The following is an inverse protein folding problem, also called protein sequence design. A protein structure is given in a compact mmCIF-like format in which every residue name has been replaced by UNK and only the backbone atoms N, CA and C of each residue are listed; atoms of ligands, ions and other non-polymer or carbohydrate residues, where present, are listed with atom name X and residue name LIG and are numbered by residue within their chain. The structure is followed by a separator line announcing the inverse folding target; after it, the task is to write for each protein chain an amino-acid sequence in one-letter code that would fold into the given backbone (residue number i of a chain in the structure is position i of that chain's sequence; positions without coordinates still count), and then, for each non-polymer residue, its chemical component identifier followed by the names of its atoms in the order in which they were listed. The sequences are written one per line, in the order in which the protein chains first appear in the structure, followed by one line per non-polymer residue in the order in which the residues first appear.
data_IF_462084475546
#
_entry.id   IF_462084475546
#
_cell.length_a   1.000
_cell.length_b   1.000
_cell.length_c   1.000
_cell.angle_alpha   90.00
_cell.angle_beta   90.00
_cell.angle_gamma   90.00
#
_symmetry.space_group_name_H-M   'P 1'
#
loop_
_entity.id
_entity.type
_entity.pdbx_description
1 polymer ?
#
# COMPACT_ATOMS: atom_id res chain seq x y z
N UNK A 1 7.43 -9.85 -9.31
CA UNK A 1 7.07 -8.62 -10.16
C UNK A 1 5.86 -8.60 -10.98
N UNK A 2 6.29 -9.62 -11.58
CA UNK A 2 5.14 -9.53 -13.04
C UNK A 2 3.74 -10.06 -12.60
N UNK A 3 3.46 -10.70 -11.63
CA UNK A 3 2.21 -10.83 -10.85
C UNK A 3 1.69 -10.08 -10.21
N UNK A 4 2.18 -9.37 -9.27
CA UNK A 4 1.74 -8.00 -8.58
C UNK A 4 1.65 -6.94 -9.64
N UNK A 5 2.51 -6.78 -10.30
CA UNK A 5 1.73 -5.51 -11.37
C UNK A 5 0.92 -5.94 -12.50
N UNK A 6 0.28 -7.30 -12.38
CA UNK A 6 -0.90 -7.33 -13.05
C UNK A 6 -2.02 -7.42 -12.43
N UNK A 7 -2.19 -7.76 -10.78
CA UNK A 7 -3.46 -7.70 -9.97
C UNK A 7 -3.81 -6.40 -9.84
N UNK A 8 -2.45 -5.48 -9.92
CA UNK A 8 -2.96 -4.15 -9.18
C UNK A 8 -2.90 -3.07 -9.83
N UNK A 9 -2.87 -3.29 -10.98
CA UNK A 9 -2.82 -2.50 -12.23
C UNK A 9 -4.23 -1.97 -12.44
N UNK A 10 -4.57 -0.41 -13.09
CA UNK A 10 -5.49 0.27 -12.88
C UNK A 10 -6.61 0.40 -11.37
N UNK A 11 -5.63 0.09 -10.27
CA UNK A 11 -6.45 -0.12 -9.41
C UNK A 11 -5.64 0.70 -8.05
N UNK A 12 -6.37 0.84 -7.30
CA UNK A 12 -5.47 1.75 -6.03
C UNK A 12 -4.73 1.35 -5.56
N UNK A 13 -3.54 1.61 -4.91
CA UNK A 13 -1.86 1.03 -4.39
C UNK A 13 -1.94 1.68 -2.79
N UNK A 14 -2.58 1.17 -1.73
CA UNK A 14 -2.16 2.14 -0.50
C UNK A 14 -0.63 1.62 -0.02
N UNK A 15 -0.17 2.53 0.49
CA UNK A 15 1.53 2.21 0.99
C UNK A 15 1.68 2.99 2.25
N UNK A 16 2.65 2.74 3.23
CA UNK A 16 2.91 3.66 3.86
C UNK A 16 4.67 4.45 3.30
N UNK A 17 4.71 5.11 3.80
CA UNK A 17 5.49 6.52 3.66
C UNK A 17 7.24 5.53 3.67
N UNK A 18 7.71 4.85 4.24
CA UNK A 18 8.51 3.79 4.26
C UNK A 18 9.25 2.99 2.94
N UNK A 19 7.75 2.81 2.35
CA UNK A 19 7.28 1.82 1.97
C UNK A 19 7.51 2.45 0.77
N UNK A 20 6.98 3.64 0.08
CA UNK A 20 7.26 4.38 -1.01
C UNK A 20 8.37 5.36 -1.41
N UNK A 21 9.23 5.38 -0.18
CA UNK A 21 10.73 5.70 -0.32
C UNK A 21 11.50 5.03 -0.66
N UNK A 22 11.57 3.07 -0.29
CA UNK A 22 11.68 2.58 -0.49
C UNK A 22 11.83 1.98 -2.37
N UNK A 23 10.45 2.45 -2.83
CA UNK A 23 10.26 2.08 -4.18
C UNK A 23 11.07 3.41 -5.26
N UNK A 24 10.83 4.54 -4.17
CA UNK A 24 11.30 5.90 -4.65
C UNK A 24 10.41 6.37 -6.15
N UNK A 25 9.10 6.20 -6.27
CA UNK A 25 8.60 6.78 -7.26
C UNK A 25 7.17 6.01 -7.49
N UNK A 26 6.34 6.98 -8.25
CA UNK A 26 4.50 6.64 -7.85
C UNK A 26 4.59 4.92 -9.17
N UNK A 27 4.24 3.85 -8.70
CA UNK A 27 3.66 2.87 -9.11
C UNK A 27 3.22 3.31 -10.76
N UNK A 28 3.38 3.12 -12.29
CA UNK A 28 2.77 3.55 -13.19
C UNK A 28 1.47 2.63 -13.30
N UNK A 29 0.40 3.42 -13.84
CA UNK A 29 -1.17 2.37 -14.11
C UNK A 29 -1.69 2.08 -13.07
N UNK A 30 -1.64 3.38 -11.94
CA UNK A 30 -2.19 2.86 -10.56
C UNK A 30 -2.72 4.52 -9.91
N UNK A 31 -3.55 4.42 -8.87
CA UNK A 31 -4.06 5.96 -7.92
C UNK A 31 -3.16 4.96 -6.46
N UNK A 32 -1.67 5.82 -6.85
CA UNK A 32 -1.12 5.82 -5.94
C UNK A 32 -1.33 6.63 -4.45
N UNK A 33 -1.78 6.07 -2.59
CA UNK A 33 -2.35 6.67 -1.78
C UNK A 33 -1.02 6.46 -0.71
N UNK A 34 -0.01 7.38 -0.90
CA UNK A 34 1.04 7.08 0.68
C UNK A 34 0.34 7.64 1.66
N UNK A 35 0.41 6.78 3.36
CA UNK A 35 -0.13 7.10 4.67
C UNK A 35 1.45 7.73 5.02
N UNK A 36 1.42 8.87 5.68
CA UNK A 36 2.29 9.70 6.19
C UNK A 36 1.70 10.47 7.26
N UNK A 37 2.70 10.64 8.62
CA UNK A 37 2.39 11.77 9.01
C UNK A 37 3.05 13.24 8.96
N UNK A 38 3.95 13.50 8.12
CA UNK A 38 4.84 14.10 7.57
C UNK A 38 4.09 14.38 6.56
N UNK A 39 3.24 15.27 5.89
CA UNK A 39 3.19 15.30 4.21
C UNK A 39 4.06 16.56 3.63
N UNK A 40 4.24 17.55 4.74
CA UNK A 40 5.21 18.81 4.16
C UNK A 40 6.66 17.90 3.29
N UNK A 41 7.33 16.77 4.34
CA UNK A 41 8.57 16.16 3.42
C UNK A 41 8.15 15.54 1.94
N UNK A 42 6.77 15.79 1.37
CA UNK A 42 6.68 15.24 0.60
C UNK A 42 5.70 16.47 -0.52
N UNK A 43 5.06 17.46 -0.28
CA UNK A 43 5.78 18.88 -1.20
C UNK A 43 5.74 18.94 -1.98
N UNK A 44 6.89 18.73 -2.74
CA UNK A 44 7.39 18.93 -4.17
C UNK A 44 7.25 17.82 -5.06
N UNK A 45 6.45 16.53 -4.44
CA UNK A 45 6.03 15.84 -5.19
C UNK A 45 4.81 16.32 -6.16
N UNK A 46 4.99 15.85 -7.79
CA UNK A 46 3.78 16.29 -8.80
C UNK A 46 3.67 15.08 -9.73
N UNK A 47 2.94 14.38 -8.98
CA UNK A 47 1.99 12.70 -9.77
C UNK A 47 0.77 13.09 -9.67
N UNK A 48 -0.39 13.14 -10.55
CA UNK A 48 -1.76 13.14 -10.60
C UNK A 48 -2.14 12.17 -9.99
N UNK A 49 -1.89 11.32 -10.38
CA UNK A 49 -1.78 9.84 -9.39
C UNK A 49 -1.31 9.41 -8.31
N UNK A 50 -0.59 10.38 -7.48
CA UNK A 50 -0.15 10.05 -6.03
C UNK A 50 -0.81 11.16 -5.45
N UNK A 51 -0.98 10.48 -3.96
CA UNK A 51 -1.48 11.37 -2.77
C UNK A 51 -0.69 10.93 -1.77
N UNK A 52 -0.85 12.24 -0.86
CA UNK A 52 -0.26 11.72 0.67
C UNK A 52 -1.06 12.15 1.58
N UNK A 53 -1.59 11.61 2.14
CA UNK A 53 -2.46 10.95 3.74
C UNK A 53 -2.12 10.84 4.37
N UNK A 54 -2.88 11.28 5.41
CA UNK A 54 -2.61 11.60 7.55
C UNK A 54 -3.45 10.69 8.03
N UNK A 55 -4.66 10.02 7.25
CA UNK A 55 -6.00 9.36 8.17
C UNK A 55 -5.88 8.14 6.93
N UNK A 56 -5.64 6.89 7.76
CA UNK A 56 -5.75 5.62 6.81
C UNK A 56 -7.13 5.20 7.02
N UNK A 57 -7.96 5.45 8.01
CA UNK A 57 -9.35 5.46 7.86
C UNK A 57 -10.06 6.13 6.93
N UNK A 58 -9.79 7.43 7.41
CA UNK A 58 -10.73 8.27 6.11
C UNK A 58 -10.36 7.29 4.42
N UNK A 59 -9.27 7.49 4.49
CA UNK A 59 -8.84 6.54 2.84
C UNK A 59 -9.71 5.63 2.88
N UNK A 60 -10.00 4.33 3.88
CA UNK A 60 -10.02 3.43 3.26
C UNK A 60 -11.80 3.43 3.29
N UNK A 61 -12.35 4.31 4.00
CA UNK A 61 -13.50 4.75 4.14
C UNK A 61 -14.41 5.63 2.61
N UNK A 62 -13.11 6.16 2.15
CA UNK A 62 -13.70 6.83 0.99
C UNK A 62 -13.75 6.05 -0.38
N UNK A 63 -12.64 5.26 -0.14
CA UNK A 63 -13.10 4.55 -1.04
C UNK A 63 -13.92 2.58 -1.55
N UNK A 64 -14.21 2.89 0.45
CA UNK A 64 -15.20 1.87 0.36
C UNK A 64 -16.05 1.57 -0.55
N UNK A 65 -16.74 0.43 -1.06
CA UNK A 65 -17.41 -0.15 -1.99
C UNK A 65 -17.47 0.39 -3.32
N UNK A 66 -16.55 1.22 -3.77
CA UNK A 66 -15.95 1.63 -4.99
C UNK A 66 -16.20 -0.01 -6.00
N UNK A 67 -17.19 0.27 -7.11
CA UNK A 67 -17.12 -0.97 -7.56
C UNK A 67 -16.37 -0.94 -9.14
N UNK A 68 -15.76 0.00 -9.43
CA UNK A 68 -14.59 0.45 -10.24
C UNK A 68 -13.02 0.11 -10.02
N UNK A 69 -13.04 0.09 -8.89
CA UNK A 69 -11.65 0.18 -8.65
C UNK A 69 -11.88 -0.65 -6.75
N UNK A 70 -10.49 -1.28 -6.96
CA UNK A 70 -10.02 -2.06 -5.85
C UNK A 70 -8.88 -1.68 -4.89
N UNK A 71 -9.13 -1.76 -3.30
CA UNK A 71 -7.78 -0.79 -2.62
C UNK A 71 -7.04 -2.55 -2.72
N UNK A 72 -5.61 -2.09 -3.01
CA UNK A 72 -4.44 -3.00 -2.61
C UNK A 72 -3.60 -2.35 -1.76
N UNK A 73 -3.25 -2.85 -0.43
CA UNK A 73 -2.45 -2.69 0.43
C UNK A 73 -1.12 -3.02 -0.31
N UNK A 74 -0.02 -2.87 -0.03
CA UNK A 74 1.27 -3.04 -0.17
C UNK A 74 2.10 -2.89 0.53
N UNK A 75 1.66 -2.80 1.88
CA UNK A 75 2.62 -2.51 3.34
C UNK A 75 3.40 -1.00 3.38
N UNK A 76 4.12 -0.92 4.52
CA UNK A 76 4.64 -2.02 4.86
C UNK A 76 3.95 -2.89 6.24
N UNK A 77 4.94 -2.66 6.93
CA UNK A 77 4.24 -3.62 8.56
C UNK A 77 3.16 -3.27 9.14
N UNK A 78 3.39 -1.31 9.54
CA UNK A 78 2.70 -0.71 10.00
C UNK A 78 1.07 -0.32 9.40
N UNK A 79 1.40 -0.61 8.10
CA UNK A 79 -0.29 -0.38 7.24
C UNK A 79 -0.76 -2.08 7.25
N UNK A 80 0.12 -3.23 7.27
CA UNK A 80 -0.56 -4.42 7.59
C UNK A 80 -1.14 -4.46 8.73
N UNK A 81 -0.13 -4.39 9.54
CA UNK A 81 -0.89 -4.47 10.96
C UNK A 81 -2.53 -3.58 11.20
N UNK A 82 -2.37 -2.62 10.75
CA UNK A 82 -3.89 -1.77 11.06
C UNK A 82 -4.92 -2.25 10.08
N UNK A 83 -4.16 -2.52 8.95
CA UNK A 83 -5.49 -3.41 7.43
C UNK A 83 -5.91 -4.63 7.76
N UNK A 84 -4.68 -4.99 8.53
CA UNK A 84 -5.15 -6.58 8.19
C UNK A 84 -6.72 -7.38 8.25
N UNK A 85 -7.28 -7.22 9.88
CA UNK A 85 -8.40 -7.66 9.94
C UNK A 85 -9.16 -6.75 9.25
N UNK A 86 -9.39 -6.44 8.15
CA UNK A 86 -10.28 -5.13 7.83
C UNK A 86 -10.44 -5.56 6.19
N UNK A 87 -9.27 -6.69 5.65
CA UNK A 87 -8.97 -6.69 4.29
C UNK A 87 -9.75 -8.04 4.40
N UNK A 88 -10.71 -8.12 3.23
CA UNK A 88 -11.37 -9.07 2.45
C UNK A 88 -10.40 -10.41 1.95
N UNK A 89 -9.41 -9.69 1.26
CA UNK A 89 -7.79 -11.29 0.69
C UNK A 89 -7.13 -10.72 0.84
N UNK A 90 -6.02 -12.14 1.06
CA UNK A 90 -4.87 -11.49 1.09
C UNK A 90 -4.02 -11.94 0.03
N UNK A 91 -3.49 -11.62 -0.72
CA UNK A 91 -2.56 -11.85 -2.01
C UNK A 91 -1.71 -12.67 -1.48
N UNK A 92 -1.11 -13.75 -1.10
CA UNK A 92 0.49 -14.18 -0.34
C UNK A 92 1.30 -14.43 -1.34
N UNK A 93 2.47 -13.98 -1.80
CA UNK A 93 3.20 -15.05 -2.31
C UNK A 93 4.72 -15.84 -1.32
N UNK A 94 4.50 -16.94 -1.19
CA UNK A 94 5.19 -18.35 -0.49
C UNK A 94 6.52 -17.91 -1.17
N UNK A 95 7.42 -17.66 -0.73
CA UNK A 95 9.11 -18.28 -1.15
C UNK A 95 9.64 -18.83 -0.29
N UNK A 96 10.27 -20.28 -1.29
CA UNK A 96 10.50 -21.25 -0.09
C UNK A 96 12.26 -21.07 -0.38
N UNK A 97 12.83 -21.06 1.02
CA UNK A 97 14.17 -20.78 1.79
C UNK A 97 14.17 -20.03 2.80
N UNK A 98 15.63 -20.14 3.28
CA UNK A 98 15.50 -19.59 4.57
C UNK A 98 16.22 -18.06 4.36
N UNK A 99 15.68 -17.20 4.80
CA UNK A 99 15.69 -15.22 4.61
C UNK A 99 16.16 -14.57 6.13
N UNK A 100 17.16 -14.16 6.20
CA UNK A 100 17.37 -13.52 7.17
C UNK A 100 16.43 -11.67 6.96
N UNK A 101 15.44 -11.25 8.00
CA UNK A 101 14.63 -10.66 7.92
C UNK A 101 14.47 -9.50 9.29
N UNK A 102 14.32 -8.49 9.07
CA UNK A 102 14.25 -7.40 10.26
C UNK A 102 12.74 -6.88 10.60
N UNK A 103 11.87 -7.09 9.65
CA UNK A 103 10.23 -7.30 9.20
C UNK A 103 9.37 -8.37 8.87
N UNK A 104 8.63 -8.68 9.90
CA UNK A 104 7.49 -10.07 9.66
C UNK A 104 6.05 -9.38 9.52
N UNK A 105 5.70 -10.46 8.45
CA UNK A 105 4.57 -10.04 8.47
C UNK A 105 3.49 -10.26 9.76
N UNK A 106 2.49 -9.81 9.78
CA UNK A 106 1.83 -9.60 11.04
C UNK A 106 0.44 -11.02 11.01
N UNK A 107 1.50 -11.94 11.64
CA UNK A 107 0.27 -12.58 12.11
C UNK A 107 -0.54 -12.20 13.46
N UNK A 108 -2.11 -12.60 12.89
CA UNK A 108 -2.30 -12.30 14.71
C UNK A 108 -2.20 -13.86 15.37
N UNK A 109 -2.07 -13.53 16.52
CA UNK A 109 -1.79 -14.40 17.17
C UNK A 109 -3.26 -15.33 17.96
#
# INVERSE_FOLDING_TARGET
MKYFSQITSRNIVLMGAKTFESIGKPLKNRHNIVITRNKEKYKNWQDKNLIFASDLKGVLETYKGNKNQHIFVIGGREIYQQTFFVADYYYVSVVKGTCEGDTYFPFPN
#
